data_IF_433289633849
#
_entry.id   IF_433289633849
#
_cell.length_a   1.000
_cell.length_b   1.000
_cell.length_c   1.000
_cell.angle_alpha   90.00
_cell.angle_beta   90.00
_cell.angle_gamma   90.00
#
_symmetry.space_group_name_H-M   'P 1'
#
loop_
_entity.id
_entity.type
_entity.pdbx_description
1 polymer ?
#
# COMPACT_ATOMS: atom_id res chain seq x y z
N UNK A 1 -8.91 24.91 38.87
CA UNK A 1 -7.15 24.88 38.72
C UNK A 1 -6.94 23.65 38.86
N UNK A 2 -7.00 22.61 37.72
CA UNK A 2 -6.72 21.16 37.83
C UNK A 2 -5.19 21.17 37.94
N UNK A 3 -4.32 21.27 38.73
CA UNK A 3 -3.04 20.90 38.65
C UNK A 3 -2.87 19.67 38.22
N UNK A 4 -1.85 19.96 37.15
CA UNK A 4 -1.51 18.35 36.18
C UNK A 4 -0.01 18.23 36.78
N UNK A 5 0.19 17.52 38.51
CA UNK A 5 0.77 16.42 38.96
C UNK A 5 1.58 15.95 37.56
N UNK A 6 2.92 16.82 37.08
CA UNK A 6 3.58 15.75 36.13
C UNK A 6 3.96 14.25 36.99
N UNK A 7 3.11 13.47 36.32
CA UNK A 7 2.97 12.08 36.21
C UNK A 7 4.21 11.39 35.96
N UNK A 8 4.82 11.70 35.46
CA UNK A 8 6.75 11.08 35.41
C UNK A 8 7.74 12.41 35.92
N UNK A 9 8.64 11.81 36.94
CA UNK A 9 9.32 12.69 37.29
C UNK A 9 10.63 12.97 35.97
N UNK A 10 11.60 14.04 36.24
CA UNK A 10 12.31 14.03 34.94
C UNK A 10 13.31 13.01 34.37
N UNK A 11 13.59 11.92 35.40
CA UNK A 11 14.59 10.95 35.28
C UNK A 11 13.71 10.20 34.92
N UNK A 12 12.65 9.70 34.76
CA UNK A 12 11.57 8.59 34.00
C UNK A 12 11.55 9.64 32.54
N UNK A 13 11.22 10.87 31.79
CA UNK A 13 11.13 11.29 30.75
C UNK A 13 12.42 11.19 30.14
N UNK A 14 13.54 11.46 30.58
CA UNK A 14 14.85 11.06 30.25
C UNK A 14 15.00 9.42 29.87
N UNK A 15 14.25 8.33 30.83
CA UNK A 15 14.63 7.49 30.55
C UNK A 15 13.99 6.83 29.16
N UNK A 16 12.74 7.34 29.39
CA UNK A 16 11.87 7.48 28.15
C UNK A 16 12.48 7.73 26.89
N UNK A 17 13.07 8.61 26.62
CA UNK A 17 13.56 9.37 25.73
C UNK A 17 14.70 8.81 25.20
N UNK A 18 15.63 8.50 26.19
CA UNK A 18 16.51 7.15 25.77
C UNK A 18 16.57 5.73 25.37
N UNK A 19 14.87 5.37 25.54
CA UNK A 19 14.78 3.87 25.79
C UNK A 19 15.02 3.05 24.26
N UNK A 20 15.65 2.00 24.28
CA UNK A 20 15.74 1.71 22.78
C UNK A 20 14.69 0.50 23.11
N UNK A 21 13.66 0.23 22.42
CA UNK A 21 13.27 -1.33 22.46
C UNK A 21 13.83 -2.41 21.95
N UNK A 22 14.28 -3.55 22.56
CA UNK A 22 15.41 -4.67 23.30
C UNK A 22 14.29 -5.58 24.02
N UNK A 23 14.31 -6.53 22.76
CA UNK A 23 13.69 -7.83 22.98
C UNK A 23 14.25 -8.96 22.91
N UNK A 24 14.59 -10.16 23.98
CA UNK A 24 15.18 -11.33 23.27
C UNK A 24 14.23 -12.39 23.89
N UNK A 25 14.37 -13.40 22.84
CA UNK A 25 13.82 -14.69 22.70
C UNK A 25 13.99 -15.43 21.46
N UNK A 26 13.54 -16.68 21.30
CA UNK A 26 13.75 -17.65 20.41
C UNK A 26 12.51 -18.56 20.55
N UNK A 27 11.36 -18.51 19.66
CA UNK A 27 10.32 -19.63 20.16
C UNK A 27 10.18 -20.59 18.82
N UNK A 28 9.61 -21.96 18.70
CA UNK A 28 10.10 -22.75 18.27
C UNK A 28 9.83 -22.54 16.78
N UNK A 29 9.13 -21.29 16.17
CA UNK A 29 8.92 -21.31 14.68
C UNK A 29 9.72 -20.03 13.95
N UNK A 30 10.88 -19.38 15.14
CA UNK A 30 11.50 -18.44 14.89
C UNK A 30 12.48 -18.91 14.15
N UNK A 31 13.39 -19.99 13.97
CA UNK A 31 13.81 -20.04 13.03
C UNK A 31 13.66 -20.58 11.48
N UNK A 32 12.37 -20.15 11.46
CA UNK A 32 11.64 -20.76 10.34
C UNK A 32 11.04 -19.29 9.84
N UNK A 33 10.48 -18.54 9.88
CA UNK A 33 10.03 -17.49 10.23
C UNK A 33 10.72 -16.21 10.01
N UNK A 34 12.30 -16.35 10.74
CA UNK A 34 12.81 -15.32 10.94
C UNK A 34 13.62 -14.55 9.34
N UNK A 35 13.64 -15.91 8.23
CA UNK A 35 13.94 -15.71 7.13
C UNK A 35 12.98 -14.06 5.94
N UNK A 36 11.48 -14.38 6.91
CA UNK A 36 10.83 -13.45 6.03
C UNK A 36 10.38 -12.09 7.46
N UNK A 37 10.95 -11.81 8.23
CA UNK A 37 11.09 -10.82 9.42
C UNK A 37 11.97 -10.05 8.94
N UNK A 38 12.69 -10.52 7.84
CA UNK A 38 14.05 -9.62 7.89
C UNK A 38 13.60 -7.56 7.42
N UNK A 39 14.10 -7.33 7.93
CA UNK A 39 13.90 -5.60 7.58
C UNK A 39 13.64 -5.22 6.13
N UNK A 40 14.53 -5.97 5.63
CA UNK A 40 14.77 -5.82 3.93
C UNK A 40 13.28 -6.89 3.69
N UNK A 41 12.66 -6.57 2.45
CA UNK A 41 11.64 -7.02 2.01
C UNK A 41 12.71 -7.92 0.81
N UNK A 42 12.71 -9.02 0.46
CA UNK A 42 13.08 -10.01 -0.42
C UNK A 42 12.98 -9.43 -2.00
N UNK A 43 13.86 -10.09 -2.55
CA UNK A 43 13.64 -9.36 -4.02
C UNK A 43 12.97 -9.74 -5.15
N UNK A 44 12.56 -11.08 -4.91
CA UNK A 44 11.31 -11.99 -5.45
C UNK A 44 9.86 -11.55 -4.64
N UNK A 45 9.45 -10.91 -3.59
CA UNK A 45 8.46 -10.20 -3.02
C UNK A 45 7.68 -9.23 -4.09
N UNK A 46 9.02 -8.43 -4.72
CA UNK A 46 8.63 -7.74 -5.41
C UNK A 46 8.32 -7.94 -6.90
N UNK A 47 9.02 -9.36 -7.21
CA UNK A 47 8.60 -9.65 -8.50
C UNK A 47 7.09 -10.33 -8.59
N UNK A 48 6.94 -10.64 -7.68
CA UNK A 48 5.52 -11.45 -6.80
C UNK A 48 4.45 -9.73 -6.66
N UNK A 49 4.52 -8.95 -6.53
CA UNK A 49 3.85 -7.90 -6.30
C UNK A 49 3.48 -7.11 -8.04
N UNK A 50 4.52 -7.16 -8.49
CA UNK A 50 4.63 -6.48 -10.02
C UNK A 50 3.58 -7.64 -10.77
N UNK A 51 3.96 -9.07 -10.40
CA UNK A 51 3.16 -10.21 -11.61
C UNK A 51 1.70 -10.30 -11.16
N UNK A 52 1.60 -9.88 -9.31
CA UNK A 52 -0.12 -10.01 -9.55
C UNK A 52 -0.81 -8.74 -9.65
N UNK A 53 0.12 -7.48 -9.48
CA UNK A 53 -0.54 -6.13 -10.03
C UNK A 53 -0.63 -6.55 -11.23
N UNK A 54 -0.03 -6.78 -12.31
CA UNK A 54 -0.54 -7.38 -13.85
C UNK A 54 -1.69 -8.45 -13.56
N UNK A 55 -2.06 -9.28 -12.99
CA UNK A 55 -2.86 -10.54 -13.08
C UNK A 55 -3.99 -9.54 -12.35
N UNK A 56 -3.59 -9.13 -11.34
CA UNK A 56 -5.58 -8.36 -10.79
C UNK A 56 -5.75 -7.59 -11.68
N UNK A 57 -5.06 -6.06 -12.49
CA UNK A 57 -5.59 -5.25 -13.08
C UNK A 57 -6.04 -6.38 -14.55
N UNK A 58 -5.44 -7.32 -14.49
CA UNK A 58 -5.94 -7.57 -16.14
C UNK A 58 -7.53 -8.40 -15.78
N UNK A 59 -7.56 -8.88 -14.52
CA UNK A 59 -8.71 -9.06 -14.24
C UNK A 59 -10.25 -8.36 -14.34
N UNK A 60 -9.51 -7.45 -13.41
CA UNK A 60 -10.41 -6.62 -13.33
C UNK A 60 -10.53 -5.89 -14.54
N UNK A 61 -9.86 -5.86 -15.36
CA UNK A 61 -10.85 -4.86 -16.79
C UNK A 61 -11.44 -6.36 -17.94
N UNK A 62 -11.64 -7.21 -17.27
CA UNK A 62 -12.62 -8.41 -17.99
C UNK A 62 -13.53 -8.16 -17.38
N UNK A 63 -13.66 -8.35 -16.15
CA UNK A 63 -14.99 -8.48 -15.72
C UNK A 63 -16.36 -7.84 -16.15
N UNK A 64 -16.03 -6.70 -16.39
CA UNK A 64 -17.03 -5.83 -16.70
C UNK A 64 -17.23 -5.88 -18.59
N UNK A 65 -16.30 -6.42 -18.74
CA UNK A 65 -16.41 -6.66 -20.51
C UNK A 65 -17.01 -8.53 -20.16
N UNK A 66 -16.61 -8.80 -19.59
CA UNK A 66 -17.51 -10.10 -19.83
C UNK A 66 -19.02 -9.83 -19.52
N UNK A 67 -19.40 -9.24 -17.94
CA UNK A 67 -20.73 -9.08 -17.59
C UNK A 67 -21.63 -7.95 -19.17
N UNK A 68 -20.68 -7.29 -19.96
CA UNK A 68 -21.84 -6.70 -21.12
C UNK A 68 -22.01 -7.85 -21.88
N UNK A 69 -20.79 -8.43 -22.38
CA UNK A 69 -20.67 -9.30 -23.03
C UNK A 69 -22.23 -10.62 -23.02
N UNK A 70 -22.24 -10.98 -21.64
CA UNK A 70 -23.16 -12.36 -21.42
C UNK A 70 -24.66 -11.13 -20.66
N UNK A 71 -25.05 -10.20 -20.60
CA UNK A 71 -25.86 -8.72 -20.40
C UNK A 71 -25.80 -9.37 -19.06
N UNK A 72 -24.96 -9.38 -18.31
CA UNK A 72 -25.28 -9.94 -16.28
C UNK A 72 -24.77 -8.39 -16.04
N UNK A 73 -24.41 -7.22 -16.56
CA UNK A 73 -24.13 -6.01 -15.90
C UNK A 73 -25.05 -5.17 -14.70
N UNK A 74 -24.72 -5.48 -13.75
CA UNK A 74 -25.83 -5.19 -12.61
C UNK A 74 -25.06 -4.00 -11.23
N UNK A 75 -25.59 -3.46 -10.73
CA UNK A 75 -25.12 -2.56 -9.78
C UNK A 75 -24.35 -3.24 -8.39
N UNK A 76 -24.98 -4.09 -8.17
CA UNK A 76 -24.21 -5.33 -6.99
C UNK A 76 -23.04 -6.26 -7.69
N UNK A 77 -22.75 -6.45 -8.71
CA UNK A 77 -21.53 -6.28 -9.93
C UNK A 77 -20.40 -5.12 -9.84
N UNK A 78 -20.77 -4.42 -10.26
CA UNK A 78 -20.07 -2.62 -9.59
C UNK A 78 -19.47 -2.55 -8.74
N UNK A 79 -20.72 -2.67 -7.44
CA UNK A 79 -20.03 -2.31 -6.10
C UNK A 79 -19.24 -3.59 -5.49
N UNK A 80 -19.02 -4.95 -6.20
CA UNK A 80 -18.31 -5.79 -5.42
C UNK A 80 -16.78 -5.57 -6.14
N UNK A 81 -16.97 -5.41 -7.32
CA UNK A 81 -15.68 -4.92 -8.44
C UNK A 81 -14.95 -3.33 -7.65
N UNK A 82 -15.76 -2.55 -7.22
CA UNK A 82 -15.25 -1.06 -6.52
C UNK A 82 -14.74 -1.70 -5.26
N UNK A 83 -15.28 -2.24 -4.59
CA UNK A 83 -15.14 -2.80 -2.95
C UNK A 83 -13.59 -3.85 -3.15
N UNK A 84 -13.47 -4.22 -4.24
CA UNK A 84 -12.24 -5.46 -4.43
C UNK A 84 -11.13 -4.32 -4.73
N UNK A 85 -11.56 -3.05 -5.74
CA UNK A 85 -10.43 -2.28 -5.80
C UNK A 85 -10.24 -1.16 -4.40
N UNK A 86 -11.04 -1.00 -3.50
CA UNK A 86 -10.89 -0.01 -2.09
C UNK A 86 -10.28 -0.43 -1.28
N UNK A 87 -9.89 -1.90 -1.63
CA UNK A 87 -9.61 -3.04 -0.09
C UNK A 87 -7.91 -2.91 -0.99
N UNK A 88 -7.72 -3.38 -2.43
CA UNK A 88 -6.68 -3.57 -2.97
C UNK A 88 -5.41 -2.03 -3.12
N UNK A 89 -5.96 -1.11 -3.54
CA UNK A 89 -5.60 0.15 -3.11
C UNK A 89 -4.89 0.37 -2.05
N UNK A 90 -5.70 -0.15 -1.10
CA UNK A 90 -4.68 0.08 0.15
C UNK A 90 -3.07 -0.68 0.11
N UNK A 91 -3.41 -2.05 -0.18
CA UNK A 91 -2.39 -3.18 -0.02
C UNK A 91 -1.32 -2.23 -0.95
N UNK A 92 -2.02 -2.07 -2.21
CA UNK A 92 -0.69 -1.06 -3.76
C UNK A 92 0.07 -0.38 -2.63
N UNK A 93 -0.97 1.24 -2.10
CA UNK A 93 0.14 2.04 -1.75
C UNK A 93 0.71 1.43 -0.48
N UNK A 94 0.48 0.77 -0.01
CA UNK A 94 1.47 -0.25 1.25
C UNK A 94 3.03 -0.59 0.70
N UNK A 95 2.82 -1.14 -0.62
CA UNK A 95 3.79 -2.17 -1.41
C UNK A 95 4.89 -0.98 -1.82
N UNK A 96 4.11 0.29 -2.35
CA UNK A 96 4.94 1.38 -2.85
C UNK A 96 5.82 1.51 -1.96
N UNK A 97 5.70 2.05 -0.46
CA UNK A 97 5.95 2.61 0.70
C UNK A 97 6.80 1.49 0.52
N UNK A 98 6.83 0.45 0.49
CA UNK A 98 8.23 -0.30 0.94
C UNK A 98 9.18 -0.78 -0.18
N UNK A 99 8.47 -1.31 -1.58
CA UNK A 99 9.37 -0.99 -2.56
C UNK A 99 10.37 0.57 -2.58
N UNK A 100 9.87 1.55 -2.04
CA UNK A 100 10.74 2.65 -2.36
C UNK A 100 11.38 3.23 -0.46
N UNK A 101 11.42 2.20 0.09
CA UNK A 101 12.42 2.48 1.46
C UNK A 101 11.35 3.81 1.93
N UNK A 102 9.71 4.12 1.64
CA UNK A 102 9.51 5.37 2.46
C UNK A 102 8.98 5.53 4.02
N UNK A 103 9.64 4.13 4.87
CA UNK A 103 9.21 3.94 5.86
C UNK A 103 10.03 4.94 6.83
N UNK A 104 11.04 5.00 6.23
CA UNK A 104 12.29 5.94 6.50
C UNK A 104 12.03 7.57 6.47
N UNK A 105 10.93 8.10 5.99
CA UNK A 105 10.19 9.24 5.92
C UNK A 105 9.02 9.50 6.84
N UNK A 106 8.42 9.20 7.06
CA UNK A 106 7.31 9.34 7.75
C UNK A 106 6.41 10.66 7.02
N UNK A 107 6.60 11.26 6.93
CA UNK A 107 6.36 12.14 6.58
C UNK A 107 5.64 12.02 4.96
N UNK A 108 6.75 11.66 3.75
CA UNK A 108 6.17 11.35 2.81
C UNK A 108 5.74 9.87 2.82
N UNK A 109 5.44 8.84 3.76
CA UNK A 109 4.62 7.78 3.53
C UNK A 109 3.10 8.08 3.91
N UNK A 110 2.40 8.88 4.69
CA UNK A 110 2.17 9.95 4.92
C UNK A 110 0.82 10.58 3.58
N UNK A 111 1.88 11.58 3.10
CA UNK A 111 1.03 11.94 1.46
C UNK A 111 1.58 10.93 0.71
N UNK A 112 1.94 10.16 0.46
CA UNK A 112 1.88 9.24 -0.32
C UNK A 112 0.80 8.60 -0.43
N UNK A 113 0.07 7.87 1.42
CA UNK A 113 -1.05 6.75 1.39
C UNK A 113 -2.07 7.73 1.01
N UNK A 114 -1.85 9.45 1.86
CA UNK A 114 -3.18 10.08 1.64
C UNK A 114 -3.53 10.76 0.20
N UNK A 115 -2.94 10.43 -0.88
CA UNK A 115 -2.75 10.83 -2.19
C UNK A 115 -3.88 9.86 -2.74
N UNK A 116 -2.94 8.75 -2.52
CA UNK A 116 -3.48 7.29 -3.44
C UNK A 116 -5.03 7.08 -3.21
N UNK A 117 -5.43 7.16 -1.69
CA UNK A 117 -6.68 7.13 -1.27
C UNK A 117 -7.58 7.92 -1.27
N UNK A 118 -6.84 9.26 -1.38
CA UNK A 118 -8.21 10.89 -1.73
C UNK A 118 -8.47 10.47 -3.60
N UNK A 119 -7.73 10.08 -4.45
CA UNK A 119 -7.88 9.99 -5.45
C UNK A 119 -8.24 9.07 -5.96
N UNK A 120 -8.44 7.93 -5.46
CA UNK A 120 -9.29 7.20 -5.70
C UNK A 120 -10.75 7.04 -4.91
N UNK A 121 -11.07 7.81 -3.72
CA UNK A 121 -12.18 8.33 -3.07
C UNK A 121 -13.03 9.71 -4.02
N UNK A 122 -12.16 10.34 -4.80
CA UNK A 122 -12.56 11.28 -6.01
C UNK A 122 -13.28 11.00 -6.82
N UNK A 123 -12.28 9.61 -7.74
CA UNK A 123 -13.08 8.95 -8.88
C UNK A 123 -14.12 8.47 -8.54
N UNK A 124 -14.51 7.65 -7.26
CA UNK A 124 -15.73 6.88 -7.05
C UNK A 124 -16.86 7.86 -6.51
N UNK A 125 -16.62 8.94 -6.21
CA UNK A 125 -17.47 10.26 -5.90
C UNK A 125 -17.91 10.86 -7.14
N UNK A 126 -16.88 10.88 -8.32
CA UNK A 126 -17.26 11.14 -9.27
C UNK A 126 -18.45 10.29 -9.45
N UNK A 127 -18.17 9.60 -9.80
CA UNK A 127 -19.02 8.13 -10.24
C UNK A 127 -20.76 8.13 -9.58
N UNK A 128 -20.63 8.72 -8.24
CA UNK A 128 -21.94 8.73 -7.26
C UNK A 128 -22.51 9.83 -8.03
N UNK A 129 -22.29 10.91 -8.00
CA UNK A 129 -21.99 11.90 -8.81
C UNK A 129 -22.82 12.15 -10.22
N UNK A 130 -22.63 11.89 -10.74
CA UNK A 130 -23.06 11.69 -12.66
C UNK A 130 -23.11 10.25 -12.70
N UNK A 131 -23.49 9.26 -12.13
CA UNK A 131 -23.90 7.90 -12.46
C UNK A 131 -22.98 7.16 -13.46
N UNK A 132 -21.39 7.82 -14.00
CA UNK A 132 -20.35 7.05 -14.61
C UNK A 132 -19.50 7.71 -14.10
N UNK A 133 -18.36 6.57 -14.20
CA UNK A 133 -17.65 6.50 -13.96
C UNK A 133 -16.69 6.49 -15.95
N UNK A 134 -15.75 7.71 -15.48
CA UNK A 134 -14.97 8.41 -16.87
C UNK A 134 -13.72 8.61 -16.78
N UNK A 135 -13.19 7.72 -17.78
CA UNK A 135 -11.92 7.61 -17.67
C UNK A 135 -10.82 8.71 -18.87
N UNK A 136 -9.84 9.00 -18.17
CA UNK A 136 -9.35 10.05 -18.62
C UNK A 136 -8.19 9.65 -19.34
N UNK A 137 -6.84 10.17 -20.13
CA UNK A 137 -6.39 9.53 -21.37
C UNK A 137 -5.28 8.89 -20.28
N UNK A 138 -5.10 9.37 -19.23
CA UNK A 138 -4.15 9.12 -18.15
C UNK A 138 -4.51 8.64 -16.87
N UNK A 139 -4.96 7.32 -16.40
CA UNK A 139 -5.67 7.07 -15.37
C UNK A 139 -5.19 5.90 -14.57
N UNK A 140 -6.07 5.04 -14.03
CA UNK A 140 -5.45 3.82 -13.47
C UNK A 140 -4.64 3.11 -13.73
N UNK A 141 -4.99 2.76 -14.92
CA UNK A 141 -4.25 1.91 -16.08
C UNK A 141 -2.89 2.34 -16.31
N UNK A 142 -2.29 3.56 -16.40
CA UNK A 142 -0.93 3.81 -16.49
C UNK A 142 -0.77 4.08 -15.30
N UNK A 143 -1.22 4.61 -14.32
CA UNK A 143 -0.90 4.70 -12.55
C UNK A 143 -0.24 3.31 -12.07
N UNK A 144 -1.28 2.14 -12.27
CA UNK A 144 -0.92 1.06 -12.23
C UNK A 144 0.51 -0.09 -12.67
N UNK A 145 0.59 0.23 -14.26
CA UNK A 145 1.42 0.09 -14.82
C UNK A 145 2.88 0.81 -14.45
N UNK A 146 3.18 2.27 -13.50
CA UNK A 146 3.79 3.37 -13.25
C UNK A 146 4.41 1.90 -11.91
N UNK A 147 3.53 1.56 -10.81
CA UNK A 147 3.60 0.69 -9.97
C UNK A 147 4.55 -0.57 -10.32
N UNK A 148 3.75 -1.02 -11.09
CA UNK A 148 4.90 -2.32 -11.96
C UNK A 148 6.02 -2.31 -11.92
N UNK A 149 6.92 -1.19 -12.84
CA UNK A 149 7.71 -0.87 -12.83
C UNK A 149 8.92 -0.33 -11.49
N UNK A 150 8.12 0.21 -10.77
CA UNK A 150 8.75 0.50 -9.79
C UNK A 150 8.96 -0.23 -8.91
N UNK A 151 8.04 -1.72 -8.57
CA UNK A 151 8.56 -3.09 -8.28
C UNK A 151 9.33 -3.75 -8.74
N UNK A 152 9.65 -3.56 -10.36
CA UNK A 152 10.73 -4.29 -10.89
C UNK A 152 11.75 -3.66 -10.74
N UNK A 153 11.91 -2.34 -10.23
CA UNK A 153 13.33 -1.51 -10.65
C UNK A 153 13.73 -2.31 -8.58
N UNK A 154 12.98 -2.08 -8.13
CA UNK A 154 13.35 -2.60 -6.90
C UNK A 154 13.87 -4.22 -6.85
N UNK A 155 12.53 -4.73 -7.48
CA UNK A 155 13.58 -6.23 -8.13
C UNK A 155 14.82 -6.37 -8.46
N UNK A 156 15.09 -5.57 -9.23
CA UNK A 156 16.29 -5.94 -10.02
C UNK A 156 17.60 -4.94 -9.96
N UNK A 157 17.43 -3.49 -8.52
CA UNK A 157 18.32 -3.26 -8.39
C UNK A 157 18.38 -3.09 -6.80
N UNK A 158 17.73 -3.33 -6.40
CA UNK A 158 17.11 -3.96 -4.59
C UNK A 158 16.82 -2.09 -4.08
N UNK A 159 16.15 -2.32 -3.09
CA UNK A 159 15.19 -0.91 -2.76
C UNK A 159 15.82 0.20 -2.58
N UNK A 160 17.03 -0.37 -1.87
CA UNK A 160 18.27 0.81 -1.76
C UNK A 160 18.61 1.84 -2.86
N UNK A 161 18.07 1.85 -4.19
CA UNK A 161 18.48 2.38 -5.43
C UNK A 161 17.67 4.18 -5.12
N UNK A 162 16.10 3.84 -4.28
CA UNK A 162 15.98 5.07 -3.73
C UNK A 162 16.10 5.75 -2.75
N UNK A 163 17.39 5.09 -1.60
CA UNK A 163 18.31 5.94 -1.08
C UNK A 163 18.46 6.92 -1.89
N UNK A 164 18.46 8.47 -0.88
CA UNK A 164 19.69 9.45 -1.00
C UNK A 164 20.68 9.38 -0.50
N UNK A 165 21.87 8.95 -1.00
CA UNK A 165 22.72 8.88 0.24
C UNK A 165 23.27 10.48 1.35
#
# INVERSE_FOLDING_TARGET
MFLTKDILSPIQLKRLSDHRYSSTGRTLLDPIVQPFWNWLAPRWAFVLCAVGLFIYQTLDACDGKQARRTGTSSPLGELFDHGCDSLSTVFVSIGVCIAVQLGMYPSWMFFQCFIAMTLFYIAHWQTYVSGTLRFGRFDVTEAQYTVMIIHLISALFGPSIWSTH
#
